data_IF_851599406219
#
_entry.id   IF_851599406219
#
_cell.length_a   1.000
_cell.length_b   1.000
_cell.length_c   1.000
_cell.angle_alpha   90.00
_cell.angle_beta   90.00
_cell.angle_gamma   90.00
#
_symmetry.space_group_name_H-M   'P 1'
#
loop_
_entity.id
_entity.type
_entity.pdbx_description
1 polymer ?
#
# COMPACT_ATOMS: atom_id res chain seq x y z
N UNK A 1 -5.70 -0.08 -21.80
CA UNK A 1 -6.22 -0.49 -23.31
C UNK A 1 -6.59 -2.03 -23.11
N UNK A 2 -7.84 -2.57 -23.79
CA UNK A 2 -8.03 -3.91 -23.56
C UNK A 2 -7.87 -4.32 -25.05
N UNK A 3 -8.03 -5.31 -25.03
CA UNK A 3 -7.93 -6.64 -26.13
C UNK A 3 -6.60 -6.20 -27.00
N UNK A 4 -5.47 -5.92 -26.24
CA UNK A 4 -4.22 -5.70 -27.40
C UNK A 4 -3.96 -7.20 -28.11
N UNK A 5 -3.41 -7.18 -28.99
CA UNK A 5 -3.63 -9.02 -30.07
C UNK A 5 -4.78 -9.46 -30.74
N UNK A 6 -5.82 -8.42 -30.78
CA UNK A 6 -7.02 -9.87 -31.04
C UNK A 6 -7.58 -8.97 -32.50
N UNK A 7 -6.34 -8.54 -33.19
CA UNK A 7 -6.82 -7.85 -34.21
C UNK A 7 -5.42 -6.58 -34.77
N UNK A 8 -6.16 -5.77 -35.39
CA UNK A 8 -4.91 -4.15 -35.58
C UNK A 8 -4.46 -3.70 -34.48
N UNK A 9 -3.68 -3.96 -33.15
CA UNK A 9 -3.56 -3.44 -32.70
C UNK A 9 -2.36 -2.83 -33.11
N UNK A 10 -2.70 -1.38 -33.25
CA UNK A 10 -1.64 -0.57 -34.11
C UNK A 10 -0.78 0.20 -32.62
N UNK A 11 0.74 0.27 -32.81
CA UNK A 11 1.34 0.76 -32.17
C UNK A 11 1.56 2.29 -31.78
N UNK A 12 1.00 2.55 -33.02
CA UNK A 12 0.59 4.19 -33.15
C UNK A 12 -0.48 4.88 -32.09
N UNK A 13 -1.15 3.50 -32.27
CA UNK A 13 -2.36 3.62 -30.75
C UNK A 13 -1.89 4.02 -29.03
N UNK A 14 -1.29 2.90 -29.03
CA UNK A 14 -0.49 2.18 -27.83
C UNK A 14 0.67 3.79 -27.65
N UNK A 15 1.50 4.17 -28.54
CA UNK A 15 1.97 5.50 -28.49
C UNK A 15 1.57 6.75 -27.56
N UNK A 16 0.43 6.86 -28.43
CA UNK A 16 -0.63 8.06 -28.12
C UNK A 16 -1.12 7.85 -27.28
N UNK A 17 -1.75 6.75 -26.56
CA UNK A 17 -2.72 6.88 -25.70
C UNK A 17 -2.07 7.09 -24.59
N UNK A 18 -2.97 7.26 -23.54
CA UNK A 18 -2.33 7.32 -22.07
C UNK A 18 -3.31 6.78 -21.09
N UNK A 19 -2.34 5.79 -20.79
CA UNK A 19 -2.83 4.59 -20.17
C UNK A 19 -2.06 3.95 -19.75
N UNK A 20 -2.38 3.00 -18.01
CA UNK A 20 -1.76 2.93 -17.25
C UNK A 20 -1.25 1.22 -17.05
N UNK A 21 -2.35 0.81 -18.15
CA UNK A 21 -2.40 -1.05 -18.04
C UNK A 21 -2.59 -1.44 -19.40
N UNK A 22 -1.97 -2.33 -19.84
CA UNK A 22 -2.40 -3.51 -20.88
C UNK A 22 -2.69 -4.42 -21.13
N UNK A 23 -3.74 -4.96 -21.45
CA UNK A 23 -4.26 -6.60 -21.26
C UNK A 23 -4.02 -6.77 -22.53
N UNK A 24 -3.42 -7.94 -22.61
CA UNK A 24 -2.96 -8.78 -23.79
C UNK A 24 -4.35 -9.77 -24.09
N UNK A 25 -4.68 -9.77 -24.97
CA UNK A 25 -6.13 -10.87 -25.91
C UNK A 25 -5.79 -12.20 -25.47
N UNK A 26 -6.86 -12.93 -24.97
CA UNK A 26 -6.57 -14.34 -25.15
C UNK A 26 -6.13 -14.90 -25.97
N UNK A 27 -6.12 -14.74 -26.93
CA UNK A 27 -5.47 -15.36 -28.55
C UNK A 27 -4.30 -15.68 -28.26
N UNK A 28 -3.55 -14.85 -26.91
CA UNK A 28 -2.28 -15.23 -27.10
C UNK A 28 -1.57 -16.26 -26.01
N UNK A 29 -3.04 -16.46 -25.77
CA UNK A 29 -2.24 -17.71 -24.37
C UNK A 29 -2.60 -19.13 -25.11
N UNK A 30 -3.72 -19.14 -26.48
CA UNK A 30 -3.62 -20.01 -27.44
C UNK A 30 -2.61 -20.46 -28.27
N UNK A 31 -1.69 -21.12 -27.42
CA UNK A 31 -0.39 -21.45 -28.26
C UNK A 31 -0.59 -22.51 -28.61
N UNK A 32 -0.59 -23.50 -29.93
CA UNK A 32 -0.63 -24.55 -30.68
C UNK A 32 1.25 -24.85 -30.44
N UNK A 33 0.61 -26.54 -30.70
CA UNK A 33 2.39 -27.47 -30.75
C UNK A 33 3.09 -26.70 -31.98
N UNK A 34 2.49 -26.15 -33.15
CA UNK A 34 3.05 -25.39 -33.93
C UNK A 34 3.34 -24.46 -34.21
N UNK A 35 2.64 -23.06 -33.59
CA UNK A 35 3.25 -22.25 -33.47
C UNK A 35 4.07 -21.53 -31.57
N UNK A 36 4.11 -22.80 -31.07
CA UNK A 36 4.24 -22.06 -29.26
C UNK A 36 6.02 -21.74 -29.44
N UNK A 37 6.84 -21.75 -30.21
CA UNK A 37 7.97 -20.69 -30.24
C UNK A 37 7.89 -20.00 -30.41
N UNK A 38 7.05 -19.52 -31.35
CA UNK A 38 6.86 -18.06 -32.21
C UNK A 38 6.46 -17.29 -31.23
N UNK A 39 5.02 -17.95 -30.75
CA UNK A 39 3.55 -17.38 -29.75
C UNK A 39 4.82 -16.49 -28.23
N UNK A 40 5.64 -17.52 -27.55
CA UNK A 40 6.22 -17.56 -26.73
C UNK A 40 7.19 -16.00 -26.94
N UNK A 41 8.05 -15.90 -28.13
CA UNK A 41 8.73 -14.60 -28.06
C UNK A 41 7.92 -13.60 -28.69
N UNK A 42 7.12 -13.79 -29.26
CA UNK A 42 6.21 -12.09 -29.62
C UNK A 42 5.36 -11.75 -28.17
N UNK A 43 4.90 -12.51 -27.45
CA UNK A 43 4.82 -12.45 -25.68
C UNK A 43 5.73 -11.94 -24.95
N UNK A 44 6.72 -12.36 -25.21
CA UNK A 44 8.08 -11.93 -24.53
C UNK A 44 8.72 -10.41 -25.11
N UNK A 45 8.55 -10.42 -25.97
CA UNK A 45 8.95 -8.97 -27.02
C UNK A 45 7.83 -7.60 -26.47
N UNK A 46 6.29 -8.21 -26.66
CA UNK A 46 5.17 -7.27 -25.59
C UNK A 46 5.41 -7.08 -24.69
N UNK A 47 5.80 -8.03 -23.86
CA UNK A 47 6.10 -7.61 -22.37
C UNK A 47 7.26 -6.59 -22.21
N UNK A 48 8.34 -7.19 -22.76
CA UNK A 48 9.82 -6.00 -22.58
C UNK A 48 9.07 -4.57 -23.24
N UNK A 49 8.20 -4.49 -24.32
CA UNK A 49 8.14 -3.62 -25.08
C UNK A 49 7.00 -2.60 -23.75
N UNK A 50 6.53 -2.92 -23.19
CA UNK A 50 4.96 -2.74 -22.34
C UNK A 50 6.09 -1.84 -20.96
N UNK A 51 6.97 -2.91 -20.22
CA UNK A 51 8.37 -2.36 -19.50
C UNK A 51 8.87 -0.99 -19.58
N UNK A 52 9.21 -0.85 -20.73
CA UNK A 52 10.14 0.04 -21.64
C UNK A 52 9.04 1.34 -21.43
N UNK A 53 7.80 1.10 -21.77
CA UNK A 53 6.81 2.24 -21.61
C UNK A 53 6.50 2.54 -20.26
N UNK A 54 6.04 1.60 -19.42
CA UNK A 54 6.56 1.95 -18.17
C UNK A 54 4.34 1.33 -17.89
N UNK A 55 4.10 0.19 -18.62
CA UNK A 55 2.86 -0.19 -18.59
C UNK A 55 3.04 -1.42 -17.64
N UNK A 56 1.91 -1.58 -17.03
CA UNK A 56 1.41 -2.84 -16.17
C UNK A 56 0.53 -3.71 -17.13
N UNK A 57 1.12 -5.23 -17.21
CA UNK A 57 0.63 -5.96 -18.31
C UNK A 57 -0.79 -6.73 -17.56
N UNK A 58 -1.65 -7.10 -18.55
CA UNK A 58 -2.50 -8.21 -17.60
C UNK A 58 -2.58 -9.49 -18.86
N UNK A 59 -2.07 -10.09 -18.69
CA UNK A 59 -2.91 -11.26 -19.32
C UNK A 59 -3.98 -11.98 -19.46
N UNK A 60 -4.82 -11.88 -20.01
CA UNK A 60 -6.21 -12.60 -20.76
C UNK A 60 -6.00 -14.16 -21.05
N UNK A 61 -7.10 -15.10 -20.45
CA UNK A 61 -7.34 -16.00 -20.89
C UNK A 61 -6.07 -17.58 -20.45
N UNK A 62 -5.58 -16.79 -19.35
CA UNK A 62 -5.12 -18.39 -18.58
C UNK A 62 -5.55 -19.34 -18.26
N UNK A 63 -5.17 -20.34 -18.72
CA UNK A 63 -6.27 -22.05 -18.37
C UNK A 63 -5.58 -22.80 -17.54
N UNK A 64 -4.31 -22.39 -17.78
CA UNK A 64 -3.06 -23.94 -16.94
C UNK A 64 -2.27 -23.35 -16.31
N UNK A 65 -1.45 -24.39 -15.39
CA UNK A 65 -0.50 -23.63 -14.43
C UNK A 65 0.78 -23.84 -15.39
N UNK A 66 0.90 -24.20 -16.62
CA UNK A 66 2.26 -23.83 -17.60
C UNK A 66 2.04 -22.49 -18.43
N UNK A 67 0.71 -22.21 -18.65
CA UNK A 67 0.46 -21.27 -18.71
C UNK A 67 1.11 -19.64 -17.79
N UNK A 68 0.89 -19.83 -17.03
CA UNK A 68 1.11 -18.94 -15.48
C UNK A 68 2.33 -19.01 -15.55
N UNK A 69 2.94 -20.09 -15.26
CA UNK A 69 4.36 -20.32 -15.11
C UNK A 69 5.67 -19.66 -15.96
N UNK A 70 4.92 -19.93 -17.40
CA UNK A 70 5.49 -19.53 -18.83
C UNK A 70 5.24 -17.54 -18.20
N UNK A 71 4.28 -16.77 -17.95
CA UNK A 71 3.66 -15.73 -17.67
C UNK A 71 4.80 -15.04 -16.97
N UNK A 72 4.95 -15.80 -15.69
CA UNK A 72 5.75 -15.37 -14.49
C UNK A 72 7.32 -15.71 -15.04
N UNK A 73 7.42 -16.40 -15.93
CA UNK A 73 8.73 -16.14 -16.27
C UNK A 73 9.53 -15.31 -17.42
N UNK A 74 8.14 -14.60 -17.80
CA UNK A 74 8.47 -13.76 -18.87
C UNK A 74 8.54 -12.16 -17.77
N UNK A 75 8.16 -12.19 -16.68
CA UNK A 75 7.99 -11.14 -15.48
C UNK A 75 7.05 -10.37 -16.13
N UNK A 76 5.79 -11.07 -16.58
CA UNK A 76 4.00 -10.39 -17.14
C UNK A 76 3.72 -10.45 -15.44
N UNK A 77 2.75 -9.16 -15.46
CA UNK A 77 2.31 -8.29 -14.04
C UNK A 77 1.38 -9.25 -13.46
N UNK A 78 0.48 -9.45 -14.26
CA UNK A 78 -0.98 -10.27 -14.01
C UNK A 78 -1.13 -11.25 -14.97
N UNK A 79 -2.09 -12.23 -14.70
CA UNK A 79 -2.63 -13.06 -15.44
C UNK A 79 -4.27 -13.05 -14.85
N UNK A 80 -4.96 -13.52 -15.72
CA UNK A 80 -6.59 -13.72 -15.33
C UNK A 80 -7.14 -14.31 -16.57
N UNK A 81 -7.82 -15.53 -15.81
CA UNK A 81 -8.29 -16.47 -16.80
C UNK A 81 -8.87 -17.53 -15.63
N UNK A 82 -9.40 -18.97 -16.23
CA UNK A 82 -9.84 -19.77 -15.66
C UNK A 82 -9.00 -20.76 -14.72
N UNK A 83 -7.73 -20.58 -14.97
CA UNK A 83 -6.57 -21.47 -13.96
C UNK A 83 -6.99 -21.25 -12.78
N UNK A 84 -7.31 -19.07 -12.41
CA UNK A 84 -7.57 -19.12 -11.17
C UNK A 84 -8.68 -19.15 -10.81
N UNK A 85 -9.40 -18.07 -11.32
CA UNK A 85 -11.08 -18.05 -10.91
C UNK A 85 -11.79 -17.93 -12.11
N UNK A 86 -13.18 -18.85 -12.40
CA UNK A 86 -14.05 -18.07 -13.15
C UNK A 86 -14.83 -17.16 -12.60
N UNK A 87 -15.62 -16.04 -13.98
CA UNK A 87 -15.95 -14.96 -13.26
C UNK A 87 -17.38 -15.68 -12.43
N UNK A 88 -17.60 -14.79 -11.22
CA UNK A 88 -18.14 -15.07 -10.25
C UNK A 88 -19.45 -14.04 -9.72
N UNK A 89 -20.20 -14.37 -8.72
CA UNK A 89 -21.16 -13.25 -8.22
C UNK A 89 -20.14 -12.26 -7.45
N UNK A 90 -20.76 -11.26 -6.54
CA UNK A 90 -20.46 -10.51 -6.08
C UNK A 90 -20.00 -10.75 -4.93
N UNK A 91 -21.08 -11.89 -4.26
CA UNK A 91 -20.97 -11.76 -2.95
C UNK A 91 -20.11 -13.20 -2.96
N UNK A 92 -19.65 -13.87 -4.08
CA UNK A 92 -18.63 -14.76 -3.99
C UNK A 92 -17.22 -14.44 -4.09
N UNK A 93 -17.43 -12.93 -4.56
CA UNK A 93 -15.64 -12.25 -4.72
C UNK A 93 -15.51 -11.74 -3.03
N UNK A 94 -16.60 -10.84 -2.78
CA UNK A 94 -16.31 -10.52 -1.33
C UNK A 94 -15.63 -11.61 -0.46
N UNK A 95 -16.36 -12.43 -0.33
CA UNK A 95 -16.05 -13.94 0.20
C UNK A 95 -14.46 -14.31 0.05
N UNK A 96 -14.58 -14.18 -0.99
CA UNK A 96 -12.96 -14.50 -1.80
C UNK A 96 -12.14 -13.91 -1.04
N UNK A 97 -12.55 -11.96 -1.06
CA UNK A 97 -11.49 -11.22 -0.80
C UNK A 97 -10.99 -11.47 0.61
N UNK A 98 -11.59 -11.66 1.43
CA UNK A 98 -11.88 -11.85 2.67
C UNK A 98 -10.94 -13.26 3.16
N UNK A 99 -10.95 -14.04 2.12
CA UNK A 99 -10.15 -15.26 2.37
C UNK A 99 -8.82 -15.27 2.30
N UNK A 100 -8.50 -14.45 0.33
CA UNK A 100 -6.96 -14.21 0.28
C UNK A 100 -5.96 -13.29 1.30
N UNK A 101 -5.09 -14.42 1.55
CA UNK A 101 -4.42 -13.21 2.79
C UNK A 101 -3.90 -12.05 1.77
N UNK A 102 -3.67 -11.37 2.79
CA UNK A 102 -3.31 -9.13 2.12
C UNK A 102 -1.59 -9.64 1.66
N UNK A 103 -0.99 -10.57 1.73
CA UNK A 103 0.70 -11.10 1.40
C UNK A 103 0.21 -11.33 -0.25
N UNK A 104 -1.08 -11.65 -0.86
CA UNK A 104 -1.05 -11.76 -2.34
C UNK A 104 -1.37 -10.65 -3.18
N UNK A 105 -2.14 -9.68 -2.39
CA UNK A 105 -2.16 -8.27 -2.92
C UNK A 105 -1.40 -7.15 -3.28
N UNK A 106 0.33 -7.92 -2.63
CA UNK A 106 1.40 -7.11 -2.48
C UNK A 106 1.82 -7.11 -3.77
N UNK A 107 1.57 -8.58 -4.45
CA UNK A 107 2.60 -8.50 -5.37
C UNK A 107 2.01 -7.48 -6.69
N UNK A 108 0.49 -7.22 -6.64
CA UNK A 108 -0.24 -6.10 -7.35
C UNK A 108 0.29 -4.55 -7.52
N UNK A 109 0.55 -4.32 -6.07
CA UNK A 109 1.17 -3.28 -5.14
C UNK A 109 2.39 -3.14 -5.86
N UNK A 110 3.58 -3.95 -5.56
CA UNK A 110 4.89 -3.91 -6.48
C UNK A 110 4.92 -3.67 -7.88
N UNK A 111 3.77 -3.17 -8.94
CA UNK A 111 3.89 -3.04 -9.79
C UNK A 111 3.81 -1.59 -9.76
N UNK A 112 2.59 -0.85 -9.28
CA UNK A 112 2.17 0.43 -9.20
C UNK A 112 3.36 1.36 -8.38
N UNK A 113 3.94 0.64 -7.43
CA UNK A 113 5.29 1.46 -6.54
C UNK A 113 6.66 1.94 -7.61
N UNK A 114 6.74 1.51 -8.78
CA UNK A 114 7.58 1.87 -9.95
C UNK A 114 7.46 3.28 -10.17
N UNK A 115 6.38 4.05 -9.71
CA UNK A 115 6.40 5.63 -9.89
C UNK A 115 6.79 6.48 -8.96
N UNK A 116 7.36 5.77 -7.99
CA UNK A 116 7.92 6.71 -6.67
C UNK A 116 9.18 6.49 -6.59
N UNK A 117 10.51 7.17 -7.09
CA UNK A 117 11.84 7.60 -6.63
C UNK A 117 12.47 6.97 -5.44
N UNK A 118 12.18 5.50 -5.51
CA UNK A 118 13.33 5.01 -4.09
C UNK A 118 14.61 4.33 -4.99
N UNK A 119 15.50 5.42 -4.76
CA UNK A 119 16.75 5.13 -5.44
C UNK A 119 17.99 4.14 -4.75
N UNK A 120 17.32 3.30 -3.59
CA UNK A 120 17.87 2.17 -3.12
C UNK A 120 17.68 0.70 -3.94
N UNK A 121 19.40 0.24 -4.17
CA UNK A 121 18.90 -1.11 -5.13
C UNK A 121 18.02 -2.26 -4.19
N UNK A 122 17.32 -2.54 -4.51
CA UNK A 122 16.79 -3.75 -3.45
C UNK A 122 16.84 -5.10 -3.48
N UNK A 123 16.91 -5.70 -2.13
CA UNK A 123 17.85 -7.37 -2.12
C UNK A 123 17.68 -8.17 -2.91
N UNK A 124 18.28 -8.71 -3.66
CA UNK A 124 18.11 -9.57 -4.97
C UNK A 124 18.19 -11.43 -4.71
N UNK A 125 17.86 -10.95 -3.13
CA UNK A 125 17.60 -12.94 -2.49
C UNK A 125 16.26 -12.87 -2.16
N UNK A 126 15.37 -13.81 -2.37
CA UNK A 126 14.34 -14.35 -1.93
C UNK A 126 14.45 -14.34 -0.27
N UNK A 127 15.70 -14.26 0.13
CA UNK A 127 15.30 -14.12 1.72
C UNK A 127 15.31 -13.05 2.44
N UNK A 128 15.54 -12.14 1.64
CA UNK A 128 16.21 -10.52 1.71
C UNK A 128 14.59 -10.51 1.85
N UNK A 129 13.49 -10.23 1.08
CA UNK A 129 12.51 -10.65 0.90
C UNK A 129 11.42 -10.62 1.83
N UNK A 130 11.60 -12.35 2.27
CA UNK A 130 11.00 -12.75 3.50
C UNK A 130 10.86 -12.20 4.49
N UNK A 131 12.06 -11.16 4.81
CA UNK A 131 12.82 -10.49 6.20
C UNK A 131 11.93 -9.13 5.95
N UNK A 132 12.18 -8.48 4.97
CA UNK A 132 11.80 -7.21 4.28
C UNK A 132 9.69 -7.32 4.90
N UNK A 133 8.85 -8.27 4.03
CA UNK A 133 8.19 -8.82 4.25
C UNK A 133 7.61 -9.23 6.38
N UNK A 134 7.99 -9.79 6.78
CA UNK A 134 8.04 -10.12 8.27
C UNK A 134 8.00 -8.64 9.35
N UNK A 135 9.15 -7.89 8.67
CA UNK A 135 9.48 -6.71 9.09
C UNK A 135 8.39 -6.12 8.86
N UNK A 136 7.20 -5.31 7.94
CA UNK A 136 6.19 -5.23 7.30
C UNK A 136 4.68 -5.66 8.16
N UNK A 137 4.72 -6.70 8.36
CA UNK A 137 3.57 -7.67 8.79
C UNK A 137 3.75 -7.18 10.28
N UNK A 138 5.24 -7.02 11.20
CA UNK A 138 5.56 -7.17 12.52
C UNK A 138 4.89 -5.33 12.88
N UNK A 139 5.17 -4.61 11.92
CA UNK A 139 4.86 -3.02 11.89
C UNK A 139 3.81 -2.84 12.08
N UNK A 140 2.64 -3.76 10.55
CA UNK A 140 1.52 -3.65 10.45
C UNK A 140 0.70 -4.11 11.45
N UNK A 141 1.48 -5.20 12.16
CA UNK A 141 0.05 -5.65 13.14
C UNK A 141 0.45 -5.35 14.83
N UNK A 142 1.61 -3.81 14.64
CA UNK A 142 1.40 -3.14 15.93
C UNK A 142 1.01 -1.50 15.56
N UNK A 143 0.69 -1.43 14.22
CA UNK A 143 0.07 -0.60 13.94
C UNK A 143 -1.41 0.04 14.29
N UNK A 144 -1.78 0.79 15.38
CA UNK A 144 -2.77 1.29 15.98
C UNK A 144 -3.43 2.05 15.16
N UNK A 145 -2.99 3.23 14.42
CA UNK A 145 -3.39 3.80 13.52
C UNK A 145 -2.32 4.78 12.43
N UNK A 146 -2.86 4.77 11.21
CA UNK A 146 -2.30 5.56 10.55
C UNK A 146 -2.96 6.35 9.67
N UNK A 147 -2.39 7.44 9.40
CA UNK A 147 -3.44 8.61 8.67
C UNK A 147 -2.51 9.56 8.15
N UNK A 148 -3.04 10.38 6.87
CA UNK A 148 -2.25 11.59 6.41
C UNK A 148 -2.87 12.61 7.12
N UNK A 149 -2.24 13.67 7.97
CA UNK A 149 -2.37 14.89 8.67
C UNK A 149 -1.80 16.23 7.79
N UNK A 150 -3.01 17.42 7.97
CA UNK A 150 -2.57 18.55 7.68
C UNK A 150 -2.42 19.01 8.64
N UNK A 151 -1.00 19.81 8.84
CA UNK A 151 -1.04 21.00 9.74
C UNK A 151 -0.94 22.25 9.69
N UNK A 152 -2.24 22.46 8.39
CA UNK A 152 -2.91 23.87 8.27
C UNK A 152 -4.05 24.13 8.85
N UNK A 153 -4.75 22.99 8.16
CA UNK A 153 -6.22 22.62 8.58
C UNK A 153 -6.68 21.89 10.23
N UNK A 154 -5.45 21.03 10.24
CA UNK A 154 -6.07 20.18 11.30
C UNK A 154 -6.50 19.00 10.64
N UNK A 155 -6.68 19.09 9.14
CA UNK A 155 -7.76 18.03 8.45
C UNK A 155 -7.18 16.45 8.57
N UNK A 156 -7.71 15.34 8.76
CA UNK A 156 -7.02 14.32 8.77
C UNK A 156 -7.85 13.06 7.99
N UNK A 157 -7.18 12.39 7.19
CA UNK A 157 -6.87 11.54 6.46
C UNK A 157 -7.01 10.02 7.15
N UNK A 158 -7.41 8.70 7.77
CA UNK A 158 -7.05 7.61 8.16
C UNK A 158 -7.11 6.83 7.16
N UNK A 159 -5.79 6.23 7.08
CA UNK A 159 -5.42 5.51 6.27
C UNK A 159 -5.60 3.71 6.51
N UNK A 160 -5.23 3.36 7.92
CA UNK A 160 -5.47 2.10 8.51
C UNK A 160 -5.58 2.44 10.14
N UNK A 161 -6.41 1.91 10.70
CA UNK A 161 -7.06 1.97 12.13
C UNK A 161 -6.68 0.40 12.37
N UNK A 162 -6.08 0.05 13.48
CA UNK A 162 -6.93 -0.86 14.24
C UNK A 162 -8.22 -1.24 15.04
N UNK A 163 -9.07 -2.79 14.43
CA UNK A 163 -10.46 -2.41 14.91
C UNK A 163 -10.93 -2.47 16.06
N UNK A 164 -10.17 -2.13 17.10
CA UNK A 164 -10.73 -1.63 18.67
C UNK A 164 -10.69 -0.10 18.68
N UNK A 165 -10.39 0.57 17.33
CA UNK A 165 -10.63 2.26 17.02
C UNK A 165 -12.15 2.23 16.54
N UNK A 166 -12.64 1.69 17.31
CA UNK A 166 -13.99 1.78 16.38
C UNK A 166 -15.04 3.57 15.76
N UNK A 167 -14.43 4.58 16.26
CA UNK A 167 -14.49 5.89 16.02
C UNK A 167 -14.18 6.66 15.05
N UNK A 168 -12.57 5.68 14.47
CA UNK A 168 -12.00 6.21 13.24
C UNK A 168 -12.45 6.00 12.17
N UNK A 169 -12.87 6.73 11.50
CA UNK A 169 -13.26 6.83 9.93
C UNK A 169 -12.74 6.30 9.29
N UNK A 170 -12.47 5.65 7.54
CA UNK A 170 -11.66 6.13 6.55
C UNK A 170 -11.86 7.34 5.96
N UNK A 171 -12.84 8.02 6.45
CA UNK A 171 -13.10 9.41 5.84
C UNK A 171 -12.29 10.72 6.27
N UNK A 172 -12.43 11.39 5.64
CA UNK A 172 -11.58 12.80 5.84
C UNK A 172 -12.45 13.85 6.58
N UNK A 173 -12.15 13.78 7.93
CA UNK A 173 -12.20 14.51 8.88
C UNK A 173 -11.74 15.92 9.23
N UNK A 174 -12.29 17.02 9.28
CA UNK A 174 -12.09 18.36 9.64
C UNK A 174 -11.89 18.80 10.81
N UNK A 175 -12.93 18.34 11.88
CA UNK A 175 -13.28 18.77 13.06
C UNK A 175 -12.02 17.95 14.16
N UNK A 176 -10.90 18.80 13.89
CA UNK A 176 -9.42 18.81 14.46
C UNK A 176 -9.39 18.78 15.77
N UNK A 177 -10.43 19.29 16.93
CA UNK A 177 -10.17 19.57 18.40
C UNK A 177 -11.15 17.90 18.87
N UNK A 178 -12.36 17.70 17.84
CA UNK A 178 -12.97 15.92 18.08
C UNK A 178 -12.21 15.13 17.87
N UNK A 179 -11.50 15.15 16.75
CA UNK A 179 -10.42 14.13 16.63
C UNK A 179 -9.45 13.70 17.35
N UNK A 180 -8.34 14.95 18.38
CA UNK A 180 -7.58 14.44 19.40
C UNK A 180 -8.77 14.83 20.48
N UNK A 181 -9.82 14.87 21.00
CA UNK A 181 -10.57 14.38 21.92
C UNK A 181 -10.78 12.59 21.64
N UNK A 182 -11.03 12.38 20.56
CA UNK A 182 -11.15 10.40 20.58
C UNK A 182 -10.07 9.92 20.82
N UNK A 183 -8.82 10.66 19.86
CA UNK A 183 -7.69 9.80 20.59
C UNK A 183 -7.45 9.63 21.96
N UNK A 184 -7.77 10.92 22.59
CA UNK A 184 -7.60 10.54 24.33
C UNK A 184 -8.78 9.85 24.78
N UNK A 185 -10.07 9.59 24.46
CA UNK A 185 -11.25 8.94 25.13
C UNK A 185 -11.05 7.47 24.63
N UNK A 186 -10.36 7.01 23.29
CA UNK A 186 -10.31 5.78 22.98
C UNK A 186 -8.48 5.00 23.99
N UNK A 187 -8.50 5.93 24.87
CA UNK A 187 -7.28 5.53 25.79
C UNK A 187 -6.14 5.21 25.04
N UNK A 188 -5.90 5.99 23.59
CA UNK A 188 -4.44 5.62 23.08
C UNK A 188 -3.21 6.10 23.98
N UNK A 189 -3.46 7.43 24.52
CA UNK A 189 -3.13 8.17 25.35
C UNK A 189 -3.51 8.04 27.01
N UNK A 190 -2.44 7.67 27.80
CA UNK A 190 -3.02 7.53 29.40
C UNK A 190 -3.27 9.12 29.77
N UNK A 191 -4.40 9.51 30.31
CA UNK A 191 -4.76 10.59 30.94
C UNK A 191 -3.78 11.65 31.90
N UNK A 192 -2.76 10.91 32.61
CA UNK A 192 -1.58 11.37 32.94
C UNK A 192 -1.13 12.04 32.04
N UNK A 193 -0.81 11.68 30.35
CA UNK A 193 0.15 11.84 29.15
C UNK A 193 -0.81 12.79 28.15
N UNK A 194 -1.77 13.19 28.42
CA UNK A 194 -2.72 14.06 27.95
C UNK A 194 -2.55 15.10 27.58
N UNK A 195 -1.96 16.17 28.67
CA UNK A 195 -1.68 17.25 28.80
C UNK A 195 -0.52 17.43 27.71
N UNK A 196 0.49 16.94 27.82
CA UNK A 196 1.68 16.83 27.02
C UNK A 196 0.99 16.38 25.69
N UNK A 197 0.69 15.37 25.39
CA UNK A 197 -0.12 14.87 24.25
C UNK A 197 -1.02 16.46 23.23
N UNK A 198 -1.41 17.12 23.82
CA UNK A 198 -2.52 18.02 23.37
C UNK A 198 -1.23 18.97 23.05
N UNK A 199 -0.18 19.60 24.19
CA UNK A 199 0.75 20.25 23.66
C UNK A 199 1.41 19.93 22.59
N UNK A 200 1.84 18.63 22.22
CA UNK A 200 3.23 18.43 21.22
C UNK A 200 2.32 18.78 20.02
N UNK A 201 0.85 17.89 19.91
CA UNK A 201 -0.13 17.91 18.69
C UNK A 201 -0.61 19.73 18.50
N UNK A 202 -0.29 20.13 19.21
CA UNK A 202 -0.72 21.97 18.99
C UNK A 202 0.15 22.27 17.37
N UNK A 203 -0.34 22.63 16.72
CA UNK A 203 -0.72 22.70 15.05
C UNK A 203 0.06 23.71 14.84
N UNK A 204 0.92 24.42 15.46
CA UNK A 204 2.08 25.95 15.54
C UNK A 204 2.99 25.30 16.01
N UNK A 205 3.03 24.24 17.03
CA UNK A 205 4.44 23.88 17.10
C UNK A 205 5.09 22.75 16.13
N UNK A 206 3.71 21.86 15.97
CA UNK A 206 4.14 20.57 14.42
C UNK A 206 4.42 21.51 13.35
N UNK A 207 3.57 23.01 12.97
CA UNK A 207 4.22 23.44 11.81
C UNK A 207 5.33 23.71 12.15
N UNK A 208 6.12 24.78 13.30
CA UNK A 208 7.59 25.30 13.41
C UNK A 208 8.35 23.79 13.30
N UNK A 209 8.20 23.38 13.74
CA UNK A 209 9.01 21.51 13.60
C UNK A 209 8.99 20.86 12.38
N UNK A 210 7.72 21.18 11.37
CA UNK A 210 7.91 19.62 10.46
C UNK A 210 8.34 20.86 9.21
N UNK A 211 8.09 22.20 9.29
CA UNK A 211 8.70 23.03 7.64
C UNK A 211 10.01 23.55 7.98
N UNK A 212 10.56 23.72 9.54
CA UNK A 212 11.65 24.07 9.44
C UNK A 212 12.31 23.16 9.35
N UNK A 213 12.56 22.39 10.30
CA UNK A 213 13.36 20.71 10.72
C UNK A 213 13.26 19.55 10.22
N UNK A 214 12.63 19.48 9.29
CA UNK A 214 12.08 18.87 7.94
C UNK A 214 12.68 17.13 8.40
N UNK A 215 12.48 16.83 9.73
CA UNK A 215 12.73 15.89 10.75
C UNK A 215 11.76 15.61 10.82
N UNK A 216 11.98 13.35 11.10
CA UNK A 216 10.91 12.62 11.86
C UNK A 216 10.62 12.58 13.25
N UNK A 217 9.83 12.75 13.76
CA UNK A 217 9.55 12.76 15.28
C UNK A 217 9.04 11.31 16.02
N UNK A 218 9.14 10.77 17.03
CA UNK A 218 8.64 9.85 17.56
C UNK A 218 8.59 10.62 19.22
N UNK A 219 7.09 10.69 19.22
CA UNK A 219 6.30 10.66 21.50
C UNK A 219 6.38 9.30 21.58
N UNK A 220 6.35 8.92 23.07
CA UNK A 220 6.11 8.35 23.41
C UNK A 220 5.03 8.44 24.88
N UNK A 221 4.00 7.49 24.58
CA UNK A 221 2.84 7.87 25.85
C UNK A 221 2.60 6.61 26.08
N UNK A 222 1.85 6.46 27.27
CA UNK A 222 1.47 5.41 27.94
C UNK A 222 0.42 5.16 27.54
N UNK A 223 -0.76 3.71 27.47
CA UNK A 223 -1.75 3.82 26.90
C UNK A 223 -1.98 2.50 28.14
N UNK A 224 -3.28 3.24 28.44
CA UNK A 224 -4.24 2.32 29.78
C UNK A 224 -4.59 0.94 29.32
N UNK A 225 -3.75 -0.41 30.20
CA UNK A 225 -4.10 -1.61 30.11
C UNK A 225 -4.50 -2.33 31.30
N UNK A 226 -5.98 -2.60 31.81
CA UNK A 226 -5.82 -3.13 32.52
C UNK A 226 -5.91 -2.62 33.65
N UNK A 227 -5.15 -3.12 34.68
CA UNK A 227 -4.56 -2.21 36.11
C UNK A 227 -3.20 -1.66 35.82
N UNK A 228 -2.75 -1.70 34.47
CA UNK A 228 -1.71 -1.53 34.02
C UNK A 228 -1.43 -0.52 32.64
N UNK A 229 0.10 0.00 32.47
CA UNK A 229 0.16 0.61 30.92
C UNK A 229 0.44 -0.14 30.11
N UNK A 230 0.87 0.14 28.56
CA UNK A 230 1.86 0.11 27.37
C UNK A 230 2.42 1.38 26.97
N UNK A 231 3.75 1.27 26.91
CA UNK A 231 4.07 2.09 25.84
C UNK A 231 3.32 2.13 24.46
N UNK A 232 2.98 3.59 23.75
CA UNK A 232 2.53 3.84 22.60
C UNK A 232 3.63 4.77 22.00
N UNK A 233 3.90 4.73 20.77
CA UNK A 233 4.70 5.91 20.16
C UNK A 233 3.60 6.39 19.24
N UNK A 234 3.58 7.88 18.80
CA UNK A 234 3.36 8.30 18.15
C UNK A 234 4.41 8.97 17.06
N UNK A 235 4.59 8.73 15.75
CA UNK A 235 5.52 8.86 14.95
C UNK A 235 5.09 9.75 14.03
N UNK A 236 5.44 11.11 13.59
CA UNK A 236 5.13 11.76 12.48
C UNK A 236 6.01 12.20 11.59
N UNK A 237 5.81 11.98 10.47
CA UNK A 237 6.84 11.80 8.87
C UNK A 237 6.70 12.77 8.09
N UNK A 238 7.35 14.23 7.68
CA UNK A 238 6.90 15.15 6.71
C UNK A 238 7.38 14.37 5.57
N UNK A 239 6.11 14.80 4.39
CA UNK A 239 6.43 14.35 3.68
C UNK A 239 7.83 14.99 3.11
N UNK A 240 7.99 14.59 1.30
CA UNK A 240 9.59 14.97 1.12
C UNK A 240 9.70 16.79 0.98
N UNK A 241 8.39 17.04 0.80
CA UNK A 241 8.70 18.31 0.38
C UNK A 241 7.45 19.90 1.13
N UNK A 242 7.57 18.70 2.71
CA UNK A 242 6.68 19.72 3.63
C UNK A 242 7.20 20.93 3.85
N UNK A 243 5.65 21.31 3.56
CA UNK A 243 6.03 22.66 3.41
C UNK A 243 3.89 23.73 3.76
N UNK A 244 4.13 25.04 3.78
CA UNK A 244 3.21 25.58 3.37
C UNK A 244 1.91 25.37 2.38
N UNK A 245 2.33 25.32 1.41
CA UNK A 245 1.87 24.64 -0.02
C UNK A 245 1.90 23.36 0.36
N UNK A 246 2.89 22.56 0.61
CA UNK A 246 2.62 20.76 0.63
C UNK A 246 2.19 20.51 2.28
N UNK A 247 1.44 20.61 3.15
CA UNK A 247 1.46 20.86 4.69
C UNK A 247 1.01 19.53 5.64
N UNK A 248 1.42 18.45 4.50
CA UNK A 248 0.82 17.07 4.67
C UNK A 248 2.33 16.12 5.35
N UNK A 249 2.01 15.38 6.64
CA UNK A 249 2.88 14.53 7.30
C UNK A 249 1.77 13.43 7.72
N UNK A 250 2.62 12.22 7.63
CA UNK A 250 2.01 10.82 7.74
C UNK A 250 2.33 11.00 9.31
N UNK A 251 1.21 10.44 9.59
CA UNK A 251 1.31 10.27 10.98
C UNK A 251 0.72 8.60 11.75
N UNK A 252 2.08 8.06 12.41
CA UNK A 252 1.59 6.37 12.76
C UNK A 252 1.50 6.37 14.44
N UNK A 253 0.95 5.69 14.60
CA UNK A 253 0.53 4.98 16.06
C UNK A 253 0.46 3.81 16.49
N UNK A 254 1.50 3.56 16.94
CA UNK A 254 1.79 1.62 17.19
C UNK A 254 1.82 1.46 18.37
N UNK A 255 2.00 0.10 18.72
CA UNK A 255 2.37 0.17 20.12
C UNK A 255 3.86 -0.35 20.18
N UNK A 256 4.51 -0.15 20.94
CA UNK A 256 5.74 -0.28 21.52
C UNK A 256 5.69 -1.19 22.24
N UNK A 257 7.24 -2.21 21.73
CA UNK A 257 7.15 -3.59 22.00
C UNK A 257 7.66 -3.64 23.66
N UNK A 258 7.62 -2.43 24.41
CA UNK A 258 8.32 -2.24 25.49
C UNK A 258 7.49 -2.58 26.92
N UNK A 259 7.30 -4.07 27.72
CA UNK A 259 6.18 -3.89 28.27
C UNK A 259 7.00 -3.47 29.90
N UNK A 260 6.48 -2.93 30.89
CA UNK A 260 6.66 -2.50 31.58
C UNK A 260 8.15 -3.16 32.01
N UNK A 261 9.02 -3.01 32.57
CA UNK A 261 10.65 -3.90 33.63
C UNK A 261 9.97 -4.37 34.54
N UNK A 262 8.77 -4.09 35.08
CA UNK A 262 8.16 -4.25 36.60
C UNK A 262 7.51 -5.71 36.43
N UNK A 263 6.83 -6.16 35.41
CA UNK A 263 6.04 -7.15 35.09
C UNK A 263 6.52 -8.41 34.47
#
# INVERSE_FOLDING_TARGET
MDDFGSGYSSLNVLKDANVDYLKLDMKFMQIDAKNKGKGIQILKSIVDMAHRLDLVIIAEGVETKEQSEILKSMNCNYGQGFYFYRPMSVEAAEKLIQTIPIENFRVAHEQVSRIRNVREALPSSPEMWKLGDNIFRILLDHMLLLSRFNLITGGMETIKRDPSLEGFGIEYETDYPTYISRLLGEQLVHPDDADEFRSIMALDQLRLRMFHEKGSVIYRFRRKFKAGYFWTSLELFPDTECSKENPWVVMVIHKSPSVNPDL
#
